data_IF_110506820864
#
_entry.id   IF_110506820864
#
_cell.length_a   1.000
_cell.length_b   1.000
_cell.length_c   1.000
_cell.angle_alpha   90.00
_cell.angle_beta   90.00
_cell.angle_gamma   90.00
#
_symmetry.space_group_name_H-M   'P 1'
#
loop_
_entity.id
_entity.type
_entity.pdbx_description
1 polymer ?
#
# COMPACT_ATOMS: atom_id res chain seq x y z
N UNK A 1 -17.11 26.88 -9.50
CA UNK A 1 -15.76 26.05 -7.96
C UNK A 1 -16.24 25.00 -7.97
N UNK A 2 -15.24 23.86 -8.77
CA UNK A 2 -14.25 23.65 -8.07
C UNK A 2 -12.88 23.37 -9.30
N UNK A 3 -11.81 24.37 -9.21
CA UNK A 3 -10.95 24.96 -9.81
C UNK A 3 -9.50 24.14 -9.71
N UNK A 4 -9.64 22.71 -9.85
CA UNK A 4 -8.34 21.62 -9.42
C UNK A 4 -8.53 20.76 -9.77
N UNK A 5 -9.09 20.15 -10.61
CA UNK A 5 -9.06 18.90 -11.12
C UNK A 5 -8.97 18.38 -12.33
N UNK A 6 -7.81 19.47 -12.93
CA UNK A 6 -6.71 19.38 -14.27
C UNK A 6 -5.78 19.92 -14.20
N UNK A 7 -4.44 19.46 -13.93
CA UNK A 7 -3.36 19.99 -14.21
C UNK A 7 -2.07 18.51 -14.19
N UNK A 8 -2.36 17.84 -13.36
CA UNK A 8 -1.29 16.93 -12.92
C UNK A 8 -1.75 15.40 -13.64
N UNK A 9 -2.26 15.44 -14.73
CA UNK A 9 -2.45 14.25 -15.31
C UNK A 9 -1.59 13.30 -15.48
N UNK A 10 -1.45 12.42 -14.90
CA UNK A 10 -0.75 10.74 -15.57
C UNK A 10 0.72 10.56 -16.00
N UNK A 11 1.48 11.98 -16.24
CA UNK A 11 2.44 11.97 -16.37
C UNK A 11 3.99 10.88 -16.32
N UNK A 12 3.55 10.19 -15.24
CA UNK A 12 4.41 9.07 -14.64
C UNK A 12 3.74 8.03 -14.36
N UNK A 13 3.21 7.68 -14.85
CA UNK A 13 2.56 6.12 -14.82
C UNK A 13 3.10 5.08 -15.60
N UNK A 14 3.78 4.13 -15.04
CA UNK A 14 4.79 3.43 -15.48
C UNK A 14 4.30 2.06 -15.14
N UNK A 15 3.25 1.34 -15.52
CA UNK A 15 2.46 -0.05 -15.37
C UNK A 15 1.79 0.21 -14.00
N UNK A 16 0.90 1.43 -13.94
CA UNK A 16 0.28 1.56 -12.48
C UNK A 16 0.78 2.04 -11.08
N UNK A 17 2.32 2.47 -11.47
CA UNK A 17 2.91 2.69 -10.12
C UNK A 17 2.36 4.50 -10.51
N UNK A 18 2.48 5.15 -9.29
CA UNK A 18 2.25 6.90 -9.66
C UNK A 18 3.40 7.54 -8.04
N UNK A 19 4.66 8.05 -8.63
CA UNK A 19 5.28 8.94 -7.67
C UNK A 19 4.44 10.48 -6.98
N UNK A 20 4.55 9.68 -5.83
CA UNK A 20 3.69 10.91 -4.90
C UNK A 20 4.53 11.78 -4.24
N UNK A 21 4.80 13.10 -4.71
CA UNK A 21 5.41 14.13 -3.88
C UNK A 21 4.61 14.92 -2.77
N UNK A 22 5.16 15.33 -2.01
CA UNK A 22 5.01 16.59 -1.20
C UNK A 22 6.05 17.47 -1.34
N UNK A 23 4.97 18.30 -1.71
CA UNK A 23 5.83 19.96 -2.46
C UNK A 23 6.33 20.47 -1.41
N UNK A 24 5.94 20.15 0.29
CA UNK A 24 6.12 20.99 1.47
C UNK A 24 7.66 20.25 2.31
N UNK A 25 7.42 19.25 2.26
CA UNK A 25 8.82 18.47 2.92
C UNK A 25 9.55 17.68 1.55
N UNK A 26 8.85 17.39 0.19
CA UNK A 26 9.98 17.15 -0.68
C UNK A 26 10.12 15.64 -0.99
N UNK A 27 8.78 15.06 0.31
CA UNK A 27 9.14 13.52 0.58
C UNK A 27 8.09 12.72 -1.04
N UNK A 28 8.88 12.00 -1.28
CA UNK A 28 8.90 10.89 -2.36
C UNK A 28 8.40 9.50 -1.91
N UNK A 29 6.71 9.40 -2.30
CA UNK A 29 6.54 8.08 -2.26
C UNK A 29 6.11 7.45 -3.71
N UNK A 30 6.63 6.06 -3.87
CA UNK A 30 5.47 5.18 -4.77
C UNK A 30 4.82 4.82 -4.39
N UNK A 31 3.50 5.12 -5.02
CA UNK A 31 1.96 4.67 -4.72
C UNK A 31 1.66 3.60 -5.72
N UNK A 32 0.76 2.96 -5.54
CA UNK A 32 0.04 1.34 -6.63
C UNK A 32 -1.12 1.49 -6.18
N UNK A 33 -2.28 1.96 -7.07
CA UNK A 33 -3.49 1.48 -7.27
C UNK A 33 -3.98 0.59 -7.19
N UNK A 34 -4.45 -0.20 -6.48
CA UNK A 34 -4.37 -1.54 -5.81
C UNK A 34 -5.76 -1.91 -4.23
N UNK A 35 -7.18 -1.29 -4.71
CA UNK A 35 -8.13 -0.93 -3.94
C UNK A 35 -8.43 -2.86 -3.55
N UNK A 36 -8.75 -2.69 -2.48
CA UNK A 36 -9.27 -4.42 -2.04
C UNK A 36 -11.39 -4.09 -2.22
N UNK A 37 -11.60 -4.89 -2.28
CA UNK A 37 -12.64 -5.67 -2.72
C UNK A 37 -14.14 -4.60 -1.87
N UNK A 38 -13.03 -4.56 -0.08
CA UNK A 38 -13.79 -3.94 1.18
C UNK A 38 -13.71 -2.29 0.53
N UNK A 39 -12.98 -1.96 0.62
CA UNK A 39 -12.69 -0.38 -0.36
C UNK A 39 -12.90 -0.33 -1.07
N UNK A 40 -13.46 -0.57 -2.14
CA UNK A 40 -14.12 -0.44 -3.10
C UNK A 40 -15.78 -0.25 -2.95
N UNK A 41 -16.40 -1.09 -2.02
CA UNK A 41 -17.52 -0.99 -1.64
C UNK A 41 -17.68 0.60 -0.62
N UNK A 42 -17.05 0.87 0.38
CA UNK A 42 -16.93 1.53 1.17
C UNK A 42 -16.18 2.98 0.79
N UNK A 43 -16.25 3.47 -0.11
CA UNK A 43 -15.47 4.19 -0.93
C UNK A 43 -14.13 5.14 0.30
N UNK A 44 -13.97 3.98 0.80
CA UNK A 44 -13.14 4.30 2.07
C UNK A 44 -11.34 5.62 1.49
N UNK A 45 -11.41 5.89 0.49
CA UNK A 45 -10.27 6.35 -0.31
C UNK A 45 -9.14 5.86 0.08
N UNK A 46 -8.88 4.69 0.49
CA UNK A 46 -7.53 3.77 0.33
C UNK A 46 -7.29 2.99 -0.39
N UNK A 47 -7.18 3.42 -1.81
CA UNK A 47 -7.41 2.95 -2.93
C UNK A 47 -5.57 2.65 -3.20
N UNK A 48 -4.93 3.55 -2.88
CA UNK A 48 -3.45 3.39 -3.12
C UNK A 48 -2.44 2.85 -2.58
N UNK A 49 -1.74 2.21 -2.64
CA UNK A 49 -0.72 1.48 -1.43
C UNK A 49 0.40 1.66 -1.74
N UNK A 50 1.15 2.63 -0.49
CA UNK A 50 2.40 2.11 -0.44
C UNK A 50 3.40 1.31 -0.71
N UNK A 51 4.42 1.41 -2.22
CA UNK A 51 5.43 0.55 -2.35
C UNK A 51 6.57 0.14 -1.38
N UNK A 52 6.31 -1.19 -1.19
CA UNK A 52 7.53 -1.39 -0.69
C UNK A 52 9.15 -2.03 -0.94
N UNK A 53 9.76 -2.07 -1.14
CA UNK A 53 11.04 -2.51 -1.89
C UNK A 53 11.22 -3.71 -1.19
N UNK A 54 11.70 -4.68 -2.06
CA UNK A 54 12.71 -6.12 -1.02
C UNK A 54 13.04 -6.07 0.00
N UNK A 55 13.73 -5.08 -0.09
CA UNK A 55 15.07 -5.04 1.29
C UNK A 55 13.96 -4.82 2.48
N UNK A 56 13.53 -4.08 2.25
CA UNK A 56 11.84 -3.42 3.47
C UNK A 56 11.13 -4.38 3.96
N UNK A 57 10.56 -5.39 3.20
CA UNK A 57 9.58 -6.11 2.95
C UNK A 57 9.30 -7.01 4.47
N UNK A 58 10.88 -7.48 4.84
CA UNK A 58 10.59 -8.05 6.62
C UNK A 58 10.15 -7.03 7.35
N UNK A 59 10.50 -5.77 7.78
CA UNK A 59 10.63 -5.03 8.43
C UNK A 59 8.80 -4.03 8.44
N UNK A 60 8.47 -4.50 7.45
CA UNK A 60 6.88 -4.01 6.75
C UNK A 60 6.08 -5.22 7.40
N UNK A 61 6.56 -6.35 7.04
CA UNK A 61 5.69 -7.21 7.84
C UNK A 61 6.14 -7.61 9.36
N UNK A 62 7.37 -7.20 9.59
CA UNK A 62 7.47 -7.14 11.49
C UNK A 62 6.11 -6.26 12.13
N UNK A 63 6.07 -4.92 10.99
CA UNK A 63 4.88 -3.65 11.82
C UNK A 63 3.29 -4.28 11.62
N UNK A 64 3.52 -4.78 10.44
CA UNK A 64 2.10 -5.43 10.23
C UNK A 64 1.72 -6.54 11.81
N UNK A 65 2.81 -7.37 11.55
CA UNK A 65 2.67 -9.10 12.91
C UNK A 65 1.59 -8.04 13.88
N UNK A 66 1.11 -8.70 14.30
CA UNK A 66 -0.12 -8.64 15.64
C UNK A 66 0.27 -9.18 16.51
N UNK A 67 0.11 -9.02 17.64
CA UNK A 67 0.26 -9.31 19.40
C UNK A 67 0.88 -10.78 19.32
N UNK A 68 2.20 -11.31 19.54
CA UNK A 68 2.66 -12.89 19.14
C UNK A 68 1.85 -14.01 19.63
N UNK A 69 0.39 -13.83 20.52
CA UNK A 69 -0.11 -14.61 21.35
C UNK A 69 -1.55 -14.57 19.63
N UNK A 70 -1.17 -13.69 19.16
CA UNK A 70 -2.56 -13.87 18.30
C UNK A 70 -2.93 -15.32 17.52
N UNK A 71 -2.32 -16.25 17.68
CA UNK A 71 -2.54 -17.56 17.11
C UNK A 71 -2.48 -17.99 15.33
N UNK A 72 -2.77 -19.01 14.86
CA UNK A 72 -2.06 -19.34 13.34
C UNK A 72 -3.22 -18.68 12.49
N UNK A 73 -3.64 -18.06 13.10
CA UNK A 73 -4.51 -16.58 12.28
C UNK A 73 -3.71 -15.03 11.81
N UNK A 74 -2.22 -15.43 12.62
CA UNK A 74 -1.58 -14.44 12.66
C UNK A 74 -0.48 -14.07 11.13
N UNK A 75 -0.83 -14.92 10.11
CA UNK A 75 -0.27 -14.97 8.72
C UNK A 75 -1.06 -14.61 8.27
N UNK A 76 -2.39 -14.99 8.11
CA UNK A 76 -3.74 -14.46 7.00
C UNK A 76 -3.86 -12.69 7.58
N UNK A 77 -3.91 -12.56 9.08
CA UNK A 77 -4.13 -11.21 9.27
C UNK A 77 -2.99 -10.28 9.24
N UNK A 78 -1.68 -10.48 9.14
CA UNK A 78 -1.08 -10.18 9.08
C UNK A 78 -0.52 -9.71 7.20
N UNK A 79 -0.74 -10.80 6.75
CA UNK A 79 -1.50 -10.14 5.02
C UNK A 79 -2.77 -9.75 5.30
N UNK A 80 -3.40 -9.41 5.30
CA UNK A 80 -4.67 -8.63 5.02
C UNK A 80 -4.31 -7.45 5.70
N UNK A 81 -3.68 -6.85 6.30
CA UNK A 81 -3.48 -5.91 7.17
C UNK A 81 -1.83 -5.06 6.09
N UNK A 82 -1.27 -5.74 5.64
CA UNK A 82 0.13 -5.32 4.56
C UNK A 82 -1.11 -5.39 3.57
N UNK A 83 -1.57 -5.78 2.98
CA UNK A 83 -2.60 -5.40 1.57
C UNK A 83 -3.21 -4.43 2.00
N UNK A 84 -4.02 -4.04 3.05
CA UNK A 84 -4.23 -2.71 2.96
C UNK A 84 -3.49 -1.63 2.95
N UNK A 85 -2.29 -1.78 3.39
CA UNK A 85 -1.57 -0.72 3.89
C UNK A 85 -0.77 -0.50 2.73
N UNK A 86 0.08 -1.33 1.85
CA UNK A 86 0.85 -1.68 1.07
C UNK A 86 1.16 -2.18 0.05
N UNK A 87 1.91 -2.48 -1.10
CA UNK A 87 1.99 -3.39 -2.10
C UNK A 87 3.64 -3.72 -2.34
N UNK A 88 3.97 -4.84 -2.78
CA UNK A 88 5.11 -5.49 -3.59
C UNK A 88 4.80 -6.66 -4.19
N UNK A 89 5.04 -6.90 -5.32
CA UNK A 89 5.04 -8.23 -5.70
C UNK A 89 5.24 -9.62 -5.10
N UNK A 90 4.54 -10.35 -5.49
CA UNK A 90 4.10 -11.83 -4.70
C UNK A 90 4.28 -11.56 -2.86
N UNK A 91 3.60 -10.90 -2.79
CA UNK A 91 3.15 -10.64 -1.15
C UNK A 91 2.52 -12.19 -0.50
N UNK A 92 2.26 -12.54 -0.89
CA UNK A 92 1.77 -13.88 -0.42
C UNK A 92 3.00 -15.05 -0.21
N UNK A 93 3.86 -14.99 -1.25
CA UNK A 93 5.26 -15.76 -1.02
C UNK A 93 5.99 -15.57 -0.14
N UNK A 94 6.08 -14.19 0.62
CA UNK A 94 6.88 -13.57 1.39
C UNK A 94 6.19 -13.49 2.77
N UNK A 95 4.82 -13.25 2.73
CA UNK A 95 4.16 -13.78 4.21
C UNK A 95 4.61 -15.28 4.67
N UNK A 96 5.25 -15.78 5.18
CA UNK A 96 6.36 -17.52 5.68
C UNK A 96 6.05 -17.00 7.33
N UNK A 97 5.77 -18.05 7.84
CA UNK A 97 5.38 -18.55 9.44
C UNK A 97 6.20 -17.21 10.29
#
# INVERSE_FOLDING_TARGET
>A
MDKYHNRVEWKHKIRGYILDVDENDQSKLLVFFRPTFEEELNDSGNRFKTVILRSLVKGALFTCHGHPLSGHAGRSKTLDRAKHLYYWPRMDCDVRH
#
